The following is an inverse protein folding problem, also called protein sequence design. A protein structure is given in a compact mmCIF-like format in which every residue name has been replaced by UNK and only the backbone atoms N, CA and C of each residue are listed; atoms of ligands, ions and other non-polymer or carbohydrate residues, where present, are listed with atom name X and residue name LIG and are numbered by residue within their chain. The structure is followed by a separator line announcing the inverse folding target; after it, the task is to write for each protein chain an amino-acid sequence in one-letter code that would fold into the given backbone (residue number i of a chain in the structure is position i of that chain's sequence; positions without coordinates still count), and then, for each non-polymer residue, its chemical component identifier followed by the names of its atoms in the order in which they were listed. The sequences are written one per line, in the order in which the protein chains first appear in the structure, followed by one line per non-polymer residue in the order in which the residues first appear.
data_IF_198827482631
#
_entry.id   IF_198827482631
#
_cell.length_a   1.000
_cell.length_b   1.000
_cell.length_c   1.000
_cell.angle_alpha   90.00
_cell.angle_beta   90.00
_cell.angle_gamma   90.00
#
_symmetry.space_group_name_H-M   'P 1'
#
loop_
_entity.id
_entity.type
_entity.pdbx_description
1 polymer ?
#
# COMPACT_ATOMS: atom_id res chain seq x y z
N UNK A 1 9.48 8.86 13.41
CA UNK A 1 8.55 8.34 13.00
C UNK A 1 8.84 6.40 12.45
N UNK A 2 8.40 5.93 13.18
CA UNK A 2 8.45 4.66 12.91
C UNK A 2 8.76 3.87 11.93
N UNK A 3 9.16 2.60 11.45
CA UNK A 3 8.83 2.55 10.29
C UNK A 3 7.41 1.89 9.59
N UNK A 4 6.83 1.34 10.73
CA UNK A 4 5.36 0.71 10.56
C UNK A 4 3.93 2.11 10.25
N UNK A 5 4.80 3.47 11.11
CA UNK A 5 4.23 4.78 10.48
C UNK A 5 4.00 5.11 9.28
N UNK A 6 5.25 4.79 8.33
CA UNK A 6 5.62 5.32 6.95
C UNK A 6 4.99 4.19 6.19
N UNK A 7 5.07 2.37 6.56
CA UNK A 7 4.51 1.71 5.83
C UNK A 7 2.90 1.64 5.89
N UNK A 8 2.26 2.29 6.97
CA UNK A 8 0.78 2.76 7.45
C UNK A 8 0.15 3.60 6.49
N UNK A 9 1.38 4.68 5.80
CA UNK A 9 0.81 6.17 5.66
C UNK A 9 1.45 5.05 3.58
N UNK A 10 1.96 4.64 3.57
CA UNK A 10 2.25 4.24 2.41
C UNK A 10 0.87 3.15 1.74
N UNK A 11 1.04 2.57 2.82
CA UNK A 11 -0.34 1.44 2.11
C UNK A 11 -1.78 2.14 2.16
N UNK A 12 -1.94 3.23 2.94
CA UNK A 12 -3.03 4.17 2.86
C UNK A 12 -3.32 4.65 1.63
N UNK A 13 -2.05 5.33 1.21
CA UNK A 13 -2.08 5.98 0.12
C UNK A 13 -2.33 5.18 -1.21
N UNK A 14 -2.00 3.94 -1.31
CA UNK A 14 -2.03 2.96 -2.16
C UNK A 14 -3.46 2.33 -2.05
N UNK A 15 -3.73 1.84 -1.44
CA UNK A 15 -5.08 0.93 -0.99
C UNK A 15 -6.32 2.24 -0.66
N UNK A 16 -6.15 3.31 0.32
CA UNK A 16 -7.16 3.86 1.02
C UNK A 16 -7.30 3.00 2.42
N UNK A 17 -8.15 3.10 2.81
CA UNK A 17 -8.76 2.67 4.13
C UNK A 17 -9.31 1.38 4.25
N UNK A 18 -10.39 1.29 3.05
CA UNK A 18 -11.42 0.08 2.95
C UNK A 18 -10.58 -1.16 2.62
N UNK A 19 -11.07 -2.10 3.34
CA UNK A 19 -10.76 -3.68 3.18
C UNK A 19 -11.10 -3.86 2.15
N UNK A 20 -10.52 -4.87 1.26
CA UNK A 20 -11.15 -5.91 -0.37
C UNK A 20 -11.11 -4.80 -1.70
N UNK A 21 -10.29 -3.62 -1.05
CA UNK A 21 -10.30 -2.90 -2.51
C UNK A 21 -9.04 -3.31 -3.10
N UNK A 22 -9.53 -4.36 -4.42
CA UNK A 22 -8.09 -4.48 -5.11
C UNK A 22 -7.78 -3.75 -5.93
N UNK A 23 -6.23 -3.24 -5.86
CA UNK A 23 -5.59 -2.63 -7.04
C UNK A 23 -4.36 -3.42 -7.86
N UNK A 24 -4.25 -3.48 -8.96
CA UNK A 24 -4.10 -3.81 -10.64
C UNK A 24 -2.41 -3.41 -10.28
N UNK A 25 -1.56 -4.07 -10.11
CA UNK A 25 0.54 -3.47 -10.24
C UNK A 25 0.35 -2.33 -11.08
N UNK A 26 -0.07 -2.25 -12.50
CA UNK A 26 -0.53 -1.15 -12.86
C UNK A 26 -0.89 0.42 -11.97
N UNK A 27 -1.93 0.03 -11.17
CA UNK A 27 -1.98 1.23 -10.54
C UNK A 27 -1.28 1.82 -9.65
N UNK A 28 -0.74 0.65 -9.04
CA UNK A 28 0.45 0.97 -7.94
C UNK A 28 1.30 1.31 -8.34
N UNK A 29 1.99 0.98 -9.66
CA UNK A 29 3.16 1.83 -10.65
C UNK A 29 2.97 3.04 -10.14
N UNK A 30 1.80 3.23 -11.32
CA UNK A 30 1.03 4.76 -11.53
C UNK A 30 0.98 5.73 -10.58
N UNK A 31 0.62 5.22 -9.12
CA UNK A 31 0.73 6.17 -7.85
C UNK A 31 2.18 6.32 -7.75
N UNK A 32 3.44 5.00 -7.81
CA UNK A 32 4.72 5.22 -7.69
C UNK A 32 5.50 6.38 -8.47
N UNK A 33 4.99 6.45 -9.63
CA UNK A 33 5.27 7.19 -10.89
C UNK A 33 5.02 8.91 -10.38
N UNK A 34 3.74 8.68 -10.13
CA UNK A 34 3.04 10.32 -9.79
C UNK A 34 3.93 10.92 -8.47
N UNK A 35 4.76 10.17 -7.40
CA UNK A 35 5.47 10.74 -6.24
C UNK A 35 6.86 10.61 -6.46
N UNK A 36 7.18 10.33 -7.77
CA UNK A 36 8.96 10.62 -8.36
C UNK A 36 9.09 11.64 -9.66
N UNK A 37 8.80 12.19 -10.21
CA UNK A 37 9.24 12.43 -11.36
C UNK A 37 10.26 12.67 -12.14
N UNK A 38 11.20 11.35 -11.53
CA UNK A 38 12.45 11.02 -12.20
C UNK A 38 12.49 9.97 -12.24
N UNK A 39 11.51 9.24 -12.37
CA UNK A 39 11.05 8.05 -12.31
C UNK A 39 10.33 7.33 -13.42
N UNK A 40 11.04 6.26 -14.28
CA UNK A 40 10.70 6.08 -15.53
C UNK A 40 9.39 4.93 -15.41
N UNK A 41 8.60 4.74 -16.32
CA UNK A 41 7.55 4.15 -16.27
C UNK A 41 8.26 2.52 -15.99
N UNK A 42 8.92 2.01 -16.81
CA UNK A 42 9.28 1.27 -16.28
C UNK A 42 9.70 0.47 -14.94
N UNK A 43 10.79 1.19 -14.40
CA UNK A 43 11.26 1.24 -13.01
C UNK A 43 10.23 1.62 -12.28
N UNK A 44 8.77 2.73 -12.22
CA UNK A 44 7.69 2.62 -11.34
C UNK A 44 7.36 0.76 -11.24
N UNK A 45 7.06 0.00 -12.09
CA UNK A 45 6.20 -1.24 -12.54
C UNK A 45 7.38 -2.27 -11.69
N UNK A 46 8.65 -2.20 -11.84
CA UNK A 46 9.11 -3.01 -10.95
C UNK A 46 9.34 -2.70 -9.78
N UNK A 47 9.85 -1.60 -8.88
CA UNK A 47 9.33 -0.86 -7.78
C UNK A 47 8.17 -1.34 -7.34
N UNK A 48 7.14 -1.13 -7.53
CA UNK A 48 5.80 -1.78 -7.63
C UNK A 48 6.00 -3.44 -7.41
N UNK A 49 6.09 -3.82 -7.90
CA UNK A 49 6.52 -5.54 -7.63
C UNK A 49 6.92 -5.44 -6.33
N UNK A 50 8.43 -5.09 -6.36
CA UNK A 50 9.52 -5.44 -5.61
C UNK A 50 8.72 -4.47 -3.62
N UNK A 51 8.34 -4.00 -4.10
CA UNK A 51 6.89 -3.13 -2.99
C UNK A 51 6.06 -4.15 -2.50
N UNK A 52 5.43 -4.17 -3.30
CA UNK A 52 4.02 -5.42 -2.73
C UNK A 52 4.43 -6.78 -2.54
N UNK A 53 5.56 -7.49 -3.03
CA UNK A 53 6.00 -8.72 -2.87
C UNK A 53 6.65 -8.62 -1.35
N UNK A 54 7.65 -7.50 -0.65
CA UNK A 54 7.67 -6.82 0.43
C UNK A 54 6.47 -6.68 1.50
N UNK A 55 5.64 -5.98 1.40
CA UNK A 55 4.13 -6.42 1.77
C UNK A 55 3.30 -7.01 2.01
N UNK A 56 3.67 -8.31 0.76
CA UNK A 56 2.40 -9.94 0.74
C UNK A 56 3.74 -10.75 1.83
N UNK A 57 5.09 -10.85 1.78
CA UNK A 57 5.94 -11.41 2.65
C UNK A 57 5.50 -10.94 4.57
N UNK A 58 5.07 -10.04 4.59
CA UNK A 58 4.91 -9.22 6.20
C UNK A 58 3.31 -9.18 6.22
N UNK A 59 2.51 -10.26 5.00
CA UNK A 59 1.10 -10.19 5.30
C UNK A 59 0.30 -9.32 5.24
N UNK A 60 0.67 -7.62 4.98
CA UNK A 60 0.13 -6.64 4.93
C UNK A 60 -1.01 -6.52 3.85
N UNK A 61 -0.47 -6.73 2.62
CA UNK A 61 -1.27 -7.32 1.26
C UNK A 61 -1.79 -8.58 1.09
N UNK A 62 -2.94 -9.33 0.17
CA UNK A 62 -2.99 -10.63 -0.30
C UNK A 62 -2.90 -10.34 -1.72
N UNK A 63 -2.27 -11.43 -2.52
CA UNK A 63 -2.34 -11.30 -3.91
C UNK A 63 -3.84 -11.95 -4.16
N UNK A 64 -4.48 -10.91 -5.26
CA UNK A 64 -5.37 -10.96 -6.00
C UNK A 64 -5.30 -10.52 -7.63
N UNK A 65 -5.20 -11.87 -7.95
CA UNK A 65 -4.96 -11.50 -9.64
C UNK A 65 -6.56 -11.44 -9.98
N UNK A 66 -5.98 -10.61 -11.48
CA UNK A 66 -7.28 -9.08 -12.38
C UNK A 66 -8.29 -10.91 -13.20
N UNK A 67 -9.30 -10.04 -13.57
CA UNK A 67 -9.97 -10.82 -14.32
C UNK A 67 -8.88 -11.64 -15.69
N UNK A 68 -8.08 -10.86 -16.16
CA UNK A 68 -7.24 -11.33 -17.16
C UNK A 68 -6.01 -12.10 -16.78
N UNK A 69 -5.78 -12.87 -15.59
CA UNK A 69 -4.91 -12.87 -14.94
C UNK A 69 -3.46 -12.02 -14.78
N UNK A 70 -4.05 -10.45 -14.72
CA UNK A 70 -3.11 -9.48 -14.30
C UNK A 70 -2.56 -9.41 -12.77
N UNK A 71 -1.42 -9.29 -12.52
CA UNK A 71 -0.98 -8.91 -11.29
C UNK A 71 -1.71 -7.48 -10.73
N UNK A 72 -2.18 -8.03 -9.10
CA UNK A 72 -2.58 -7.07 -8.44
C UNK A 72 -2.83 -7.88 -6.67
N UNK A 73 -3.46 -6.63 -6.10
CA UNK A 73 -3.04 -7.02 -4.32
C UNK A 73 -4.20 -6.47 -3.96
N UNK A 74 -4.60 -6.67 -2.52
CA UNK A 74 -5.44 -6.34 -1.89
C UNK A 74 -4.91 -5.77 -0.57
N UNK A 75 -5.98 -5.04 0.54
CA UNK A 75 -5.09 -4.89 1.77
C UNK A 75 -5.78 -6.02 2.37
N UNK A 76 -4.64 -6.83 2.78
CA UNK A 76 -5.56 -7.78 4.02
C UNK A 76 -5.69 -7.16 5.58
N UNK A 77 -6.37 -8.13 6.21
CA UNK A 77 -6.71 -7.45 7.36
C UNK A 77 -5.63 -6.93 8.61
N UNK A 78 -5.02 -7.29 8.50
CA UNK A 78 -3.60 -6.84 9.28
C UNK A 78 -3.27 -5.32 8.61
N UNK A 79 -3.15 -5.08 7.46
CA UNK A 79 -2.65 -4.16 6.71
C UNK A 79 -3.54 -2.90 6.71
N UNK A 80 -4.64 -3.30 6.90
CA UNK A 80 -6.21 -2.58 7.26
C UNK A 80 -5.90 -2.43 8.52
N UNK A 81 -5.63 -2.98 10.00
CA UNK A 81 -5.42 -2.77 11.14
C UNK A 81 -4.48 -1.99 11.40
N UNK A 82 -3.37 -1.77 10.84
CA UNK A 82 -1.99 -1.10 10.93
C UNK A 82 -2.21 0.48 9.96
N UNK A 83 -3.10 0.64 9.06
CA UNK A 83 -3.60 1.71 8.63
C UNK A 83 -4.67 2.47 9.86
N UNK A 84 -5.22 1.59 10.43
CA UNK A 84 -5.96 2.11 11.20
C UNK A 84 -5.55 2.59 12.79
N UNK A 85 -4.52 2.08 13.10
CA UNK A 85 -3.57 2.31 14.38
C UNK A 85 -2.72 3.69 14.44
N UNK A 86 -2.30 3.48 12.75
CA UNK A 86 -0.91 4.49 12.48
C UNK A 86 -2.77 5.96 12.60
N UNK A 87 -3.70 6.11 12.24
CA UNK A 87 -4.85 6.76 12.39
C UNK A 87 -4.64 7.32 13.39
N UNK A 88 -5.05 6.51 14.70
CA UNK A 88 -4.96 6.92 15.75
C UNK A 88 -4.14 7.21 16.84
N UNK A 89 -2.82 6.79 16.31
CA UNK A 89 -1.49 7.48 17.08
C UNK A 89 -1.36 9.06 16.39
N UNK A 90 -1.77 9.46 15.19
CA UNK A 90 -1.63 10.42 14.78
C UNK A 90 -3.13 12.12 15.10
N UNK A 91 -3.78 11.20 15.77
CA UNK A 91 -4.63 12.23 16.62
C UNK A 91 -3.59 12.10 17.82
N UNK A 92 -3.09 13.77 18.20
CA UNK A 92 -3.02 13.85 19.74
C UNK A 92 -4.19 13.81 20.50
N UNK A 93 -4.29 13.00 21.65
CA UNK A 93 -4.74 13.56 22.58
C UNK A 93 -4.81 14.48 23.38
N UNK A 94 -6.01 15.34 22.88
CA UNK A 94 -6.37 16.66 23.38
C UNK A 94 -7.01 15.73 24.35
N UNK A 95 -6.69 16.28 26.29
CA UNK A 95 -6.78 15.50 27.36
C UNK A 95 -8.37 15.67 27.59
N UNK A 96 -9.15 15.23 28.50
CA UNK A 96 -9.50 15.12 29.69
C UNK A 96 -9.80 14.13 30.62
#
# INVERSE_FOLDING_TARGET
MTIDHRIAADLRQLFGADVGARRSAAAIARALNQRSVAANRVSAREAAFDLMWDYEARGLVDDSPGPRGGAGWQLSTKGAALVAQSLSADVPGHGR
#
